data_IF_018265086402
#
_entry.id   IF_018265086402
#
_cell.length_a   1.000
_cell.length_b   1.000
_cell.length_c   1.000
_cell.angle_alpha   90.00
_cell.angle_beta   90.00
_cell.angle_gamma   90.00
#
_symmetry.space_group_name_H-M   'P 1'
#
loop_
_entity.id
_entity.type
_entity.pdbx_description
1 polymer ?
#
# COMPACT_ATOMS: atom_id res chain seq x y z
N UNK A 1 -12.30 -0.97 -5.51
CA UNK A 1 -11.37 -1.96 -6.34
C UNK A 1 -10.97 -2.75 -5.21
N UNK A 2 -11.14 -4.31 -5.49
CA UNK A 2 -10.30 -4.92 -4.86
C UNK A 2 -8.70 -5.25 -5.25
N UNK A 3 -7.32 -4.58 -4.66
CA UNK A 3 -5.84 -4.98 -5.52
C UNK A 3 -5.62 -6.63 -5.67
N UNK A 4 -5.67 -6.87 -6.27
CA UNK A 4 -4.96 -8.46 -6.55
C UNK A 4 -3.68 -8.46 -7.39
N UNK A 5 -2.41 -9.43 -6.42
CA UNK A 5 -1.35 -9.15 -6.39
C UNK A 5 -1.42 -10.97 -7.46
N UNK A 6 -1.29 -10.83 -8.44
CA UNK A 6 -1.14 -11.79 -9.31
C UNK A 6 0.65 -12.30 -9.78
N UNK A 7 1.50 -11.32 -9.35
CA UNK A 7 2.89 -11.32 -9.43
C UNK A 7 3.36 -10.69 -8.20
N UNK A 8 4.96 -11.56 -7.80
CA UNK A 8 5.42 -11.23 -6.76
C UNK A 8 5.37 -9.52 -6.53
N UNK A 9 5.72 -8.77 -7.88
CA UNK A 9 6.33 -7.16 -7.62
C UNK A 9 4.75 -6.54 -7.23
N UNK A 10 3.77 -7.26 -7.37
CA UNK A 10 2.64 -6.05 -7.24
C UNK A 10 2.49 -6.58 -5.97
N UNK A 11 2.81 -7.72 -5.01
CA UNK A 11 2.58 -8.44 -3.27
C UNK A 11 3.82 -7.52 -2.79
N UNK A 12 5.12 -7.04 -3.09
CA UNK A 12 5.84 -6.25 -2.30
C UNK A 12 4.71 -4.94 -2.25
N UNK A 13 4.51 -4.40 -3.16
CA UNK A 13 4.29 -3.18 -3.92
C UNK A 13 3.19 -2.83 -2.44
N UNK A 14 2.01 -3.91 -2.36
CA UNK A 14 0.86 -3.99 -1.58
C UNK A 14 1.34 -3.94 0.09
N UNK A 15 2.20 -4.41 0.27
CA UNK A 15 2.77 -4.43 1.54
C UNK A 15 3.63 -3.52 1.80
N UNK A 16 4.31 -2.76 0.84
CA UNK A 16 4.98 -1.28 1.21
C UNK A 16 3.36 -0.44 1.13
N UNK A 17 2.33 -0.63 0.84
CA UNK A 17 0.98 0.30 1.19
C UNK A 17 0.52 -0.15 2.35
N UNK A 18 1.04 -0.87 2.79
CA UNK A 18 0.44 -1.93 4.09
C UNK A 18 1.48 -0.87 5.20
N UNK A 19 2.52 -0.91 4.91
CA UNK A 19 3.68 -0.41 6.12
C UNK A 19 3.85 1.15 5.87
N UNK A 20 3.04 1.79 5.39
CA UNK A 20 3.52 3.20 4.99
C UNK A 20 1.60 3.52 5.57
N UNK A 21 0.80 2.86 5.39
CA UNK A 21 -0.38 3.30 5.87
C UNK A 21 -0.30 3.97 7.51
N UNK A 22 0.36 2.81 8.10
CA UNK A 22 0.36 3.42 9.42
C UNK A 22 -0.47 3.01 10.56
N UNK A 23 -1.57 2.28 9.74
CA UNK A 23 -3.00 0.95 10.20
C UNK A 23 -2.91 -0.19 10.03
N UNK A 24 -1.81 -0.85 9.23
CA UNK A 24 -1.86 -1.67 8.50
C UNK A 24 -2.69 -2.49 7.60
N UNK A 25 -3.59 -1.34 7.31
CA UNK A 25 -4.28 -1.38 5.95
C UNK A 25 -3.68 -0.94 4.27
N UNK A 26 -3.56 -1.90 3.77
CA UNK A 26 -2.91 -1.63 2.04
C UNK A 26 -4.14 -0.90 1.54
N UNK A 27 -5.15 -0.48 1.49
CA UNK A 27 -6.12 0.13 0.82
C UNK A 27 -6.36 1.85 1.50
N UNK A 28 -5.52 1.87 2.86
CA UNK A 28 -5.29 3.36 3.08
C UNK A 28 -4.66 3.78 2.42
N UNK A 29 -4.40 4.44 1.03
CA UNK A 29 -3.49 5.77 0.85
C UNK A 29 -2.98 6.95 1.35
N UNK A 30 -2.02 7.10 1.12
CA UNK A 30 -1.17 8.51 1.67
C UNK A 30 -0.94 9.00 0.45
N UNK A 31 -1.39 10.32 0.52
CA UNK A 31 -0.85 11.38 -0.50
C UNK A 31 0.29 12.04 -0.55
N UNK A 32 0.57 13.18 -0.87
CA UNK A 32 1.86 14.09 -0.78
C UNK A 32 1.70 14.52 1.09
N UNK A 33 0.83 14.42 1.35
CA UNK A 33 0.01 15.08 3.05
C UNK A 33 1.05 14.01 3.69
N UNK A 34 1.74 13.21 3.29
CA UNK A 34 2.65 12.41 3.95
C UNK A 34 4.29 12.58 3.47
N UNK A 35 4.67 13.58 2.97
CA UNK A 35 5.96 13.87 3.11
C UNK A 35 6.06 15.88 3.49
N UNK A 36 6.20 16.19 4.44
CA UNK A 36 6.81 17.13 4.78
C UNK A 36 8.17 17.31 4.40
#
# INVERSE_FOLDING_TARGET
>A
EKRIARIRYQWELMERDRRVSGVNRYYVSKGLENID
#
